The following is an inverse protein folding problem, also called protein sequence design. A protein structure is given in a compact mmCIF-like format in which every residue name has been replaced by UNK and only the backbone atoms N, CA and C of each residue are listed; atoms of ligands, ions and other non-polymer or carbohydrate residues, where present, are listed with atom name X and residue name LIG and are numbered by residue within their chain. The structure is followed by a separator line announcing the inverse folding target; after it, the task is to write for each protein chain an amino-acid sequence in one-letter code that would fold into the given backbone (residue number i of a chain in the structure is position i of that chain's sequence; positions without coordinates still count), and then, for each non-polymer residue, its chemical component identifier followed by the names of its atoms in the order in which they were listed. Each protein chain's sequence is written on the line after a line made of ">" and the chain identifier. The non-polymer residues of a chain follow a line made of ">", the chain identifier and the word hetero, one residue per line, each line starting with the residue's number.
data_IF_091244771722
#
_entry.id   IF_091244771722
#
_cell.length_a   1.000
_cell.length_b   1.000
_cell.length_c   1.000
_cell.angle_alpha   90.00
_cell.angle_beta   90.00
_cell.angle_gamma   90.00
#
_symmetry.space_group_name_H-M   'P 1'
#
loop_
_entity.id
_entity.type
_entity.pdbx_description
1 polymer ?
#
# COMPACT_ATOMS: atom_id res chain seq x y z
N UNK A 1 28.53 -21.66 -15.99
CA UNK A 1 27.54 -22.89 -16.49
C UNK A 1 26.48 -23.23 -16.28
N UNK A 2 25.66 -22.70 -14.93
CA UNK A 2 24.19 -23.08 -14.45
C UNK A 2 23.03 -22.59 -15.12
N UNK A 3 23.28 -20.93 -15.20
CA UNK A 3 22.20 -20.56 -16.36
C UNK A 3 22.11 -20.87 -17.66
N UNK A 4 23.10 -22.04 -18.09
CA UNK A 4 23.09 -22.19 -19.43
C UNK A 4 22.00 -23.30 -19.37
N UNK A 5 21.80 -24.42 -18.86
CA UNK A 5 20.68 -25.70 -18.71
C UNK A 5 19.44 -25.40 -19.25
N UNK A 6 19.24 -24.26 -18.22
CA UNK A 6 17.50 -24.13 -18.06
C UNK A 6 17.71 -22.71 -18.31
N UNK A 7 16.22 -22.49 -19.81
CA UNK A 7 16.19 -20.85 -20.13
C UNK A 7 14.93 -20.52 -20.13
N UNK A 8 14.71 -19.60 -20.59
CA UNK A 8 12.97 -19.62 -21.07
C UNK A 8 11.86 -19.21 -20.21
N UNK A 9 12.21 -19.54 -18.65
CA UNK A 9 11.56 -19.45 -18.10
C UNK A 9 10.63 -18.71 -17.70
N UNK A 10 8.93 -19.25 -17.51
CA UNK A 10 7.85 -18.60 -17.75
C UNK A 10 7.04 -18.96 -16.55
N UNK A 11 6.35 -18.32 -16.07
CA UNK A 11 4.92 -19.10 -15.11
C UNK A 11 3.85 -18.45 -16.13
N UNK A 12 2.78 -18.56 -16.79
CA UNK A 12 1.67 -18.38 -17.52
C UNK A 12 0.53 -18.32 -16.45
N UNK A 13 -0.26 -17.43 -15.63
CA UNK A 13 -1.71 -17.67 -15.14
C UNK A 13 -3.15 -17.91 -15.89
N UNK A 14 -3.79 -18.67 -15.96
CA UNK A 14 -4.88 -18.94 -16.41
C UNK A 14 -5.46 -17.70 -15.41
N UNK A 15 -6.52 -17.25 -16.08
CA UNK A 15 -7.22 -15.90 -15.40
C UNK A 15 -9.09 -15.60 -15.91
N UNK A 16 -9.62 -16.35 -15.08
CA UNK A 16 -11.02 -16.21 -15.59
C UNK A 16 -12.20 -15.29 -15.70
N UNK A 17 -11.27 -14.54 -14.77
CA UNK A 17 -11.99 -12.93 -14.37
C UNK A 17 -11.97 -11.82 -14.99
N UNK A 18 -10.65 -11.73 -15.88
CA UNK A 18 -10.11 -11.09 -15.94
C UNK A 18 -9.59 -9.56 -15.20
N UNK A 19 -9.51 -10.09 -13.84
CA UNK A 19 -8.69 -8.99 -12.88
C UNK A 19 -7.05 -10.10 -12.66
N UNK A 20 -6.33 -8.65 -12.82
CA UNK A 20 -4.97 -8.61 -12.50
C UNK A 20 -4.31 -8.97 -11.53
N UNK A 21 -5.30 -9.27 -10.15
CA UNK A 21 -4.37 -9.70 -9.02
C UNK A 21 -5.30 -10.59 -8.24
N UNK A 22 -4.86 -11.24 -7.43
CA UNK A 22 -5.39 -12.44 -6.61
C UNK A 22 -5.76 -11.37 -5.06
N UNK A 23 -6.90 -12.34 -4.23
CA UNK A 23 -7.12 -12.55 -2.90
C UNK A 23 -7.27 -13.32 -2.04
N UNK A 24 -7.87 -13.00 -0.74
CA UNK A 24 -7.72 -14.27 -0.33
C UNK A 24 -8.60 -15.67 -0.43
N UNK A 25 -8.48 -16.72 -0.05
CA UNK A 25 -9.34 -17.68 -1.12
C UNK A 25 -9.10 -17.56 -2.53
N UNK A 26 -8.36 -17.50 -3.08
CA UNK A 26 -8.23 -17.06 -5.01
C UNK A 26 -7.64 -18.24 -5.11
N UNK A 27 -8.29 -19.26 -6.35
CA UNK A 27 -7.20 -20.30 -6.76
C UNK A 27 -6.34 -19.79 -8.12
N UNK A 28 -4.70 -19.95 -7.81
CA UNK A 28 -3.72 -19.44 -8.63
C UNK A 28 -3.90 -21.01 -9.59
N UNK A 29 -4.37 -20.98 -10.65
CA UNK A 29 -4.33 -21.64 -12.06
C UNK A 29 -3.64 -21.16 -13.03
N UNK A 30 -2.57 -21.95 -13.88
CA UNK A 30 -1.32 -21.92 -14.26
C UNK A 30 -0.34 -22.66 -14.90
N UNK A 31 0.57 -22.81 -15.74
CA UNK A 31 1.29 -23.89 -16.01
C UNK A 31 2.38 -22.52 -16.16
N UNK A 32 3.72 -23.98 -15.39
CA UNK A 32 5.03 -23.43 -15.88
C UNK A 32 5.67 -24.15 -17.14
N UNK A 33 6.63 -23.18 -17.53
CA UNK A 33 7.45 -23.36 -18.76
C UNK A 33 9.13 -23.34 -18.65
N UNK A 34 9.73 -24.24 -19.44
CA UNK A 34 10.94 -23.80 -19.52
C UNK A 34 12.06 -24.68 -20.31
N UNK A 35 12.93 -24.16 -20.95
CA UNK A 35 13.46 -24.73 -22.14
C UNK A 35 14.73 -25.45 -21.31
N UNK A 36 14.98 -27.21 -21.54
CA UNK A 36 16.37 -27.31 -21.36
C UNK A 36 16.82 -27.39 -22.77
N UNK A 37 18.58 -27.29 -22.14
CA UNK A 37 19.60 -27.25 -23.46
C UNK A 37 20.42 -28.34 -23.57
N UNK A 38 20.14 -29.66 -22.68
CA UNK A 38 20.94 -30.72 -22.79
C UNK A 38 19.34 -31.52 -22.02
N UNK A 39 19.68 -32.93 -22.23
CA UNK A 39 19.00 -34.03 -21.31
C UNK A 39 19.64 -33.74 -19.43
N UNK A 40 18.68 -33.63 -18.47
CA UNK A 40 19.05 -32.78 -17.03
C UNK A 40 18.14 -33.83 -16.62
N UNK A 41 18.87 -34.43 -15.74
CA UNK A 41 17.87 -35.19 -14.81
C UNK A 41 17.87 -34.72 -13.61
N UNK A 42 16.41 -34.58 -13.09
CA UNK A 42 15.99 -33.91 -12.02
C UNK A 42 15.58 -34.47 -11.10
N UNK A 43 15.23 -34.08 -9.34
CA UNK A 43 14.59 -34.95 -8.43
C UNK A 43 13.36 -34.27 -7.97
N UNK A 44 12.76 -32.99 -8.53
CA UNK A 44 11.54 -32.84 -8.09
C UNK A 44 11.32 -31.06 -8.99
N UNK A 45 10.47 -30.88 -8.85
CA UNK A 45 9.80 -29.53 -9.44
C UNK A 45 8.84 -29.41 -8.02
N UNK A 46 9.03 -27.90 -7.36
CA UNK A 46 8.17 -27.92 -6.24
C UNK A 46 7.95 -26.37 -6.46
N UNK A 47 6.81 -25.94 -6.04
CA UNK A 47 6.51 -24.77 -6.08
C UNK A 47 6.24 -24.41 -4.05
N UNK A 48 6.39 -23.22 -3.83
CA UNK A 48 6.32 -22.35 -2.26
C UNK A 48 5.51 -21.25 -2.45
N UNK A 49 4.72 -21.21 -2.10
CA UNK A 49 3.69 -19.81 -2.18
C UNK A 49 3.77 -19.36 -0.30
N UNK A 50 4.25 -17.71 -0.70
CA UNK A 50 4.64 -17.59 0.53
C UNK A 50 4.14 -15.91 0.66
N UNK A 51 3.39 -15.53 2.03
CA UNK A 51 3.18 -13.97 1.92
C UNK A 51 3.79 -13.65 3.06
N UNK A 52 4.43 -12.58 3.11
CA UNK A 52 4.99 -12.17 4.02
C UNK A 52 5.32 -10.54 4.14
N UNK A 53 5.06 -9.63 5.60
CA UNK A 53 5.76 -8.57 5.37
C UNK A 53 7.43 -8.52 6.15
N UNK A 54 8.07 -7.46 5.70
CA UNK A 54 9.52 -6.87 6.05
C UNK A 54 9.33 -5.87 6.54
N UNK A 55 9.87 -5.29 7.60
CA UNK A 55 10.27 -3.93 7.46
C UNK A 55 11.82 -3.75 8.31
N UNK A 56 12.38 -2.29 7.73
CA UNK A 56 13.49 -2.62 8.12
C UNK A 56 14.02 -1.03 7.73
N UNK A 57 14.73 -0.42 9.02
CA UNK A 57 15.64 0.87 8.70
C UNK A 57 16.46 1.28 9.98
N UNK A 58 17.35 2.08 9.98
CA UNK A 58 18.12 2.59 11.01
C UNK A 58 18.36 4.06 11.65
N UNK A 59 18.78 4.44 12.85
CA UNK A 59 18.42 5.40 13.08
C UNK A 59 19.95 5.40 13.85
N UNK A 60 20.47 6.93 14.05
CA UNK A 60 21.31 7.15 14.49
C UNK A 60 22.34 7.82 13.76
N UNK A 61 23.22 8.62 13.10
CA UNK A 61 23.97 8.87 12.51
C UNK A 61 23.81 10.90 12.27
N UNK A 62 24.19 11.42 13.09
CA UNK A 62 24.30 13.16 12.95
C UNK A 62 25.64 13.94 13.61
N UNK A 63 26.83 14.05 13.18
CA UNK A 63 27.52 15.03 13.24
C UNK A 63 28.64 14.60 14.87
N UNK A 64 28.84 13.39 15.28
CA UNK A 64 29.61 13.32 16.27
C UNK A 64 30.71 12.08 16.55
N UNK A 65 31.68 12.09 17.08
CA UNK A 65 32.97 10.81 16.59
C UNK A 65 32.68 9.49 16.51
N UNK A 66 31.55 9.31 17.87
CA UNK A 66 31.47 8.04 18.17
C UNK A 66 29.51 7.65 18.46
N UNK A 67 28.97 8.31 17.45
CA UNK A 67 27.41 7.40 17.19
C UNK A 67 27.44 5.90 16.38
N UNK A 68 26.99 4.75 17.49
CA UNK A 68 27.14 3.54 16.69
C UNK A 68 25.57 3.89 15.24
N UNK A 69 25.37 3.72 15.06
CA UNK A 69 23.80 3.40 13.84
C UNK A 69 23.21 2.21 14.23
N UNK A 70 21.83 2.34 14.85
CA UNK A 70 21.32 1.37 15.30
C UNK A 70 20.50 1.05 14.02
N UNK A 71 20.34 -0.58 13.96
CA UNK A 71 19.47 -1.52 12.84
C UNK A 71 18.11 -1.90 13.31
N UNK A 72 17.56 -1.81 12.60
CA UNK A 72 15.81 -2.03 13.06
C UNK A 72 15.03 -3.04 12.16
N UNK A 73 14.25 -3.98 12.81
CA UNK A 73 14.09 -4.86 11.56
C UNK A 73 13.28 -6.06 11.88
N UNK A 74 11.78 -6.27 11.28
CA UNK A 74 10.85 -7.13 12.03
C UNK A 74 10.27 -7.91 10.37
N UNK A 75 10.02 -9.35 10.70
CA UNK A 75 9.66 -9.73 9.74
C UNK A 75 8.16 -11.01 10.29
N UNK A 76 6.98 -11.09 9.62
CA UNK A 76 6.24 -11.93 9.64
C UNK A 76 5.80 -12.03 8.65
N UNK A 77 6.18 -13.83 8.79
CA UNK A 77 5.20 -14.58 7.63
C UNK A 77 4.04 -15.03 7.60
N UNK A 78 2.90 -14.43 6.88
CA UNK A 78 1.34 -14.70 6.85
C UNK A 78 0.98 -16.15 7.16
N UNK A 79 1.89 -16.72 5.01
CA UNK A 79 1.90 -18.22 4.89
C UNK A 79 2.74 -18.29 4.88
N UNK A 80 3.10 -19.96 4.24
CA UNK A 80 3.91 -20.60 3.57
C UNK A 80 3.75 -22.01 3.55
N UNK A 81 2.96 -21.80 1.90
CA UNK A 81 2.24 -22.86 1.34
C UNK A 81 3.86 -23.88 0.28
N UNK A 82 3.78 -24.94 0.96
CA UNK A 82 4.82 -25.97 -0.13
C UNK A 82 4.40 -27.02 -0.91
N UNK A 83 4.28 -26.89 -2.03
CA UNK A 83 3.67 -27.73 -3.01
C UNK A 83 4.82 -28.49 -3.88
N UNK A 84 4.66 -30.15 -4.77
CA UNK A 84 5.12 -30.59 -5.53
C UNK A 84 4.40 -30.56 -6.51
N UNK A 85 5.16 -30.42 -8.06
CA UNK A 85 4.60 -30.71 -9.06
C UNK A 85 4.68 -32.03 -9.75
N UNK A 86 6.34 -32.26 -9.55
CA UNK A 86 6.82 -33.45 -10.37
C UNK A 86 7.51 -33.80 -9.18
N UNK A 87 8.27 -35.48 -8.87
CA UNK A 87 9.34 -35.93 -8.13
C UNK A 87 9.56 -37.29 -8.35
N UNK A 88 10.40 -37.26 -8.17
CA UNK A 88 11.38 -38.61 -8.48
C UNK A 88 11.07 -39.75 -8.28
N UNK A 89 10.39 -40.74 -8.83
CA UNK A 89 9.92 -42.20 -8.42
C UNK A 89 10.95 -42.99 -7.70
N UNK A 90 10.90 -43.36 -6.62
CA UNK A 90 11.79 -44.29 -6.16
C UNK A 90 12.67 -45.66 -6.73
N UNK A 91 11.67 -46.28 -7.22
CA UNK A 91 11.30 -47.19 -8.38
C UNK A 91 12.53 -46.79 -9.56
N UNK A 92 12.15 -45.77 -10.23
CA UNK A 92 12.97 -45.56 -11.53
C UNK A 92 14.39 -44.71 -11.15
N UNK A 93 14.71 -44.54 -10.15
CA UNK A 93 16.23 -44.13 -9.71
C UNK A 93 16.09 -42.38 -11.13
N UNK A 94 15.48 -42.05 -11.44
CA UNK A 94 15.37 -40.47 -12.29
C UNK A 94 14.55 -40.10 -12.69
N UNK A 95 14.25 -39.27 -12.86
CA UNK A 95 13.29 -38.79 -14.23
C UNK A 95 14.08 -37.53 -15.07
N UNK A 96 14.52 -38.21 -15.93
CA UNK A 96 15.35 -37.54 -17.06
C UNK A 96 14.39 -36.74 -18.10
N UNK A 97 14.76 -35.69 -17.99
CA UNK A 97 14.03 -34.42 -19.25
C UNK A 97 15.01 -34.34 -20.04
N UNK A 98 14.60 -34.71 -21.34
CA UNK A 98 15.16 -34.71 -22.49
C UNK A 98 15.11 -33.24 -22.94
N UNK A 99 16.10 -32.92 -23.99
CA UNK A 99 16.40 -31.43 -24.35
C UNK A 99 14.76 -31.25 -25.04
N UNK A 100 14.84 -29.47 -24.87
CA UNK A 100 13.75 -29.56 -25.76
C UNK A 100 12.54 -28.55 -24.31
N UNK A 101 11.61 -28.18 -24.34
CA UNK A 101 10.35 -27.26 -24.16
C UNK A 101 9.71 -28.13 -22.88
N UNK A 102 9.83 -27.98 -21.97
CA UNK A 102 8.94 -28.83 -20.99
C UNK A 102 7.44 -27.63 -20.09
N UNK A 103 6.54 -28.17 -20.00
CA UNK A 103 5.31 -27.61 -19.38
C UNK A 103 4.48 -28.52 -18.07
N UNK A 104 4.52 -27.88 -17.53
CA UNK A 104 3.73 -28.51 -16.41
C UNK A 104 2.61 -27.65 -15.60
N UNK A 105 1.81 -28.06 -15.10
CA UNK A 105 0.24 -27.28 -14.48
C UNK A 105 0.59 -27.09 -13.19
N UNK A 106 0.21 -26.04 -12.75
CA UNK A 106 0.40 -25.42 -11.13
C UNK A 106 -0.57 -24.96 -11.17
N UNK A 107 -0.78 -25.84 -9.94
CA UNK A 107 -2.57 -25.13 -9.24
C UNK A 107 -1.75 -24.54 -7.64
N UNK A 108 -2.20 -23.72 -7.03
CA UNK A 108 -1.98 -23.42 -5.53
C UNK A 108 -3.27 -22.83 -5.51
N UNK A 109 -3.75 -22.91 -3.66
CA UNK A 109 -5.02 -22.54 -3.46
C UNK A 109 -4.17 -21.17 -2.32
N UNK A 110 -4.78 -20.34 -1.88
CA UNK A 110 -4.00 -18.93 -1.91
C UNK A 110 -5.58 -19.33 -0.11
N UNK A 111 -4.69 -19.25 1.33
CA UNK A 111 -5.12 -19.50 2.48
C UNK A 111 -6.71 -18.82 2.46
N UNK A 112 -7.29 -18.76 3.37
CA UNK A 112 -8.51 -17.74 3.80
C UNK A 112 -7.78 -16.85 4.84
N UNK A 113 -8.01 -15.63 5.08
CA UNK A 113 -7.90 -14.95 5.97
C UNK A 113 -7.29 -13.44 5.15
N UNK A 114 -7.59 -12.95 6.45
CA UNK A 114 -7.33 -11.45 6.07
C UNK A 114 -6.26 -10.81 6.30
N UNK A 115 -5.27 -11.21 5.11
CA UNK A 115 -3.97 -10.45 4.68
C UNK A 115 -3.90 -9.38 4.07
N UNK A 116 -3.05 -8.37 4.28
CA UNK A 116 -2.95 -6.84 3.85
C UNK A 116 -2.43 -7.23 2.71
N UNK A 117 -3.19 -5.96 1.46
CA UNK A 117 -2.78 -6.07 0.33
C UNK A 117 -0.92 -5.86 -0.14
N UNK A 118 -0.41 -6.46 -0.83
CA UNK A 118 0.60 -6.08 -1.68
C UNK A 118 1.26 -4.20 -1.52
N UNK A 119 2.32 -4.77 -1.08
CA UNK A 119 2.88 -2.73 -0.78
C UNK A 119 4.72 -2.65 -0.39
N UNK A 120 4.69 -1.64 -1.63
CA UNK A 120 6.13 -1.37 -1.42
C UNK A 120 6.41 -0.20 -0.60
N UNK A 121 6.96 0.10 0.56
CA UNK A 121 7.09 1.44 1.33
C UNK A 121 8.52 1.79 1.56
N UNK A 122 8.85 2.89 1.99
CA UNK A 122 10.07 2.95 2.48
C UNK A 122 10.90 1.99 3.08
N UNK A 123 10.73 1.68 3.70
CA UNK A 123 11.22 0.81 5.32
C UNK A 123 10.79 -0.70 5.25
N UNK A 124 9.68 -0.82 4.80
CA UNK A 124 8.89 -2.02 4.50
C UNK A 124 8.30 -2.34 3.02
N UNK A 125 8.15 -3.92 3.18
CA UNK A 125 7.53 -4.73 1.76
C UNK A 125 6.66 -5.29 2.73
N UNK A 126 5.38 -5.60 2.00
CA UNK A 126 4.15 -6.80 2.28
C UNK A 126 4.48 -7.50 0.63
N UNK A 127 4.62 -8.70 0.31
CA UNK A 127 4.88 -9.47 -0.58
C UNK A 127 4.11 -11.03 -0.75
N UNK A 128 3.59 -10.93 -1.93
CA UNK A 128 2.89 -12.05 -2.32
C UNK A 128 3.89 -13.21 -2.92
N UNK A 129 4.85 -14.13 -3.23
CA UNK A 129 5.21 -14.78 -3.92
C UNK A 129 5.33 -15.81 -4.25
N UNK A 130 5.25 -16.88 -5.59
CA UNK A 130 4.82 -17.98 -6.19
C UNK A 130 6.25 -18.17 -6.26
N UNK A 131 7.03 -19.22 -5.34
CA UNK A 131 8.48 -20.00 -5.92
C UNK A 131 8.71 -21.00 -6.97
N UNK A 132 9.02 -21.71 -7.75
CA UNK A 132 9.49 -22.50 -8.46
C UNK A 132 10.37 -23.00 -8.08
N UNK A 133 11.00 -24.21 -7.86
CA UNK A 133 12.44 -24.69 -7.62
C UNK A 133 12.43 -25.75 -8.34
N UNK A 134 13.17 -25.75 -9.36
CA UNK A 134 14.02 -26.87 -10.01
C UNK A 134 14.79 -27.57 -9.26
N UNK A 135 14.78 -29.17 -8.78
CA UNK A 135 15.81 -29.53 -8.03
C UNK A 135 16.52 -30.65 -8.65
N UNK A 136 17.45 -30.85 -8.43
CA UNK A 136 18.63 -31.74 -9.47
C UNK A 136 19.83 -32.20 -8.21
N UNK A 137 19.93 -33.97 -8.45
CA UNK A 137 20.92 -35.01 -7.45
C UNK A 137 21.93 -33.92 -7.53
N UNK A 138 22.47 -33.75 -6.34
CA UNK A 138 23.55 -33.43 -5.93
C UNK A 138 24.49 -32.02 -6.35
N UNK A 139 23.04 -30.61 -6.65
CA UNK A 139 23.23 -29.73 -6.80
C UNK A 139 22.43 -29.02 -6.40
N UNK A 140 22.25 -27.82 -6.10
CA UNK A 140 21.52 -26.62 -5.39
C UNK A 140 20.22 -26.46 -6.21
N UNK A 141 18.91 -26.43 -5.94
CA UNK A 141 17.99 -26.24 -6.28
C UNK A 141 17.73 -24.60 -7.58
N UNK A 142 16.97 -24.44 -8.46
CA UNK A 142 17.00 -23.06 -9.51
C UNK A 142 15.72 -22.60 -8.72
N UNK A 143 15.38 -21.69 -8.12
CA UNK A 143 14.48 -21.23 -7.90
C UNK A 143 13.92 -19.65 -8.99
N UNK A 144 12.92 -20.17 -9.26
CA UNK A 144 11.99 -18.95 -9.71
C UNK A 144 10.80 -18.24 -9.59
N UNK A 145 10.89 -17.17 -8.78
CA UNK A 145 10.28 -16.49 -8.40
C UNK A 145 9.61 -15.32 -8.68
N UNK A 146 8.30 -15.38 -8.72
CA UNK A 146 6.69 -14.36 -9.35
C UNK A 146 6.10 -13.73 -8.10
N UNK A 147 6.22 -12.31 -8.15
CA UNK A 147 5.72 -11.68 -7.17
C UNK A 147 4.10 -11.70 -7.72
N UNK A 148 3.20 -12.14 -6.92
CA UNK A 148 1.87 -11.81 -6.98
C UNK A 148 1.00 -10.58 -6.25
N UNK A 149 0.46 -9.94 -7.66
CA UNK A 149 -0.46 -8.42 -7.22
C UNK A 149 -1.37 -9.09 -5.95
N UNK A 150 -1.35 -9.24 -4.64
CA UNK A 150 -2.68 -9.14 -3.63
C UNK A 150 -3.16 -8.14 -3.22
N UNK A 151 -4.29 -8.32 -3.33
CA UNK A 151 -5.40 -7.54 -3.20
C UNK A 151 -6.59 -7.83 -1.68
N UNK A 152 -5.98 -6.95 -1.11
CA UNK A 152 -7.46 -7.25 0.51
C UNK A 152 -8.41 -6.37 0.19
N UNK A 153 -9.82 -7.07 -0.11
CA UNK A 153 -11.34 -6.16 -0.03
C UNK A 153 -11.40 -5.84 1.09
N UNK A 154 -12.24 -4.43 1.22
CA UNK A 154 -12.64 -4.24 2.24
C UNK A 154 -14.03 -4.02 1.81
N UNK A 155 -14.92 -4.45 3.12
CA UNK A 155 -16.00 -4.03 2.92
C UNK A 155 -16.50 -3.06 2.97
N UNK A 156 -16.77 -2.05 1.87
CA UNK A 156 -17.47 -0.32 1.26
C UNK A 156 -18.38 -0.31 2.17
N UNK A 157 -19.66 -1.35 2.30
CA UNK A 157 -20.70 -1.10 2.95
C UNK A 157 -21.12 -0.82 4.44
N UNK A 158 -19.73 -0.82 4.90
CA UNK A 158 -19.64 -0.24 6.44
C UNK A 158 -20.45 1.30 6.57
N UNK A 159 -21.74 1.65 7.58
CA UNK A 159 -21.91 2.19 7.83
C UNK A 159 -20.39 3.53 7.91
N UNK A 160 -20.18 3.67 8.83
CA UNK A 160 -18.61 4.19 9.39
C UNK A 160 -17.93 4.97 7.99
N UNK A 161 -17.74 4.09 7.11
CA UNK A 161 -17.11 4.61 5.68
C UNK A 161 -18.07 5.17 4.28
N UNK A 162 -19.22 5.65 5.04
CA UNK A 162 -19.85 6.22 3.71
C UNK A 162 -20.60 7.31 4.61
N UNK A 163 -20.47 7.43 6.05
CA UNK A 163 -20.79 8.67 6.80
C UNK A 163 -19.96 10.22 6.01
N UNK A 164 -20.36 11.29 6.70
CA UNK A 164 -19.69 12.29 6.18
C UNK A 164 -18.59 12.64 6.75
N UNK A 165 -17.28 13.33 6.36
CA UNK A 165 -16.57 14.02 7.45
C UNK A 165 -16.86 15.69 7.71
N UNK A 166 -16.69 15.91 8.90
CA UNK A 166 -16.47 17.35 9.34
C UNK A 166 -15.82 17.83 10.30
N UNK A 167 -14.90 18.84 9.67
CA UNK A 167 -14.42 18.97 10.85
C UNK A 167 -13.92 20.98 10.71
N UNK A 168 -13.76 21.47 12.19
CA UNK A 168 -13.64 22.89 12.11
C UNK A 168 -12.38 23.28 12.54
N UNK A 169 -11.79 24.29 12.58
CA UNK A 169 -10.60 24.67 13.43
C UNK A 169 -10.33 26.41 12.94
N UNK A 170 -9.96 27.16 13.73
CA UNK A 170 -9.83 28.57 13.82
C UNK A 170 -8.66 29.40 15.18
N UNK A 171 -8.03 30.20 13.94
CA UNK A 171 -6.32 30.71 15.02
C UNK A 171 -7.27 32.75 15.44
N UNK A 172 -7.03 33.20 16.31
CA UNK A 172 -7.08 34.33 16.39
C UNK A 172 -6.13 35.21 16.46
N UNK A 173 -5.73 36.08 15.16
CA UNK A 173 -4.79 37.01 14.92
C UNK A 173 -4.28 37.61 16.39
N UNK A 174 -4.36 37.93 17.31
CA UNK A 174 -3.64 38.48 18.55
C UNK A 174 -4.09 38.13 19.81
N UNK A 175 -3.51 37.18 20.81
CA UNK A 175 -3.80 36.81 22.01
C UNK A 175 -4.38 37.69 23.29
N UNK A 176 -3.78 38.84 23.22
CA UNK A 176 -4.02 39.80 24.54
C UNK A 176 -5.02 41.21 24.80
N UNK A 177 -4.54 42.14 23.70
CA UNK A 177 -5.35 43.16 23.58
C UNK A 177 -6.17 43.56 22.43
N UNK A 178 -6.33 42.81 21.65
CA UNK A 178 -7.00 43.33 20.51
C UNK A 178 -8.88 42.70 20.64
N UNK A 179 -9.91 43.39 20.31
CA UNK A 179 -10.91 42.56 19.80
C UNK A 179 -11.15 41.86 18.52
N UNK A 180 -10.21 40.95 17.86
CA UNK A 180 -10.14 40.06 16.50
C UNK A 180 -10.87 39.20 16.44
N UNK A 181 -11.78 38.95 15.50
CA UNK A 181 -12.86 38.29 15.29
C UNK A 181 -11.65 36.80 15.00
N UNK A 182 -11.99 35.55 15.14
CA UNK A 182 -10.89 34.28 15.01
C UNK A 182 -11.04 34.36 13.08
N UNK A 183 -9.97 34.28 12.62
CA UNK A 183 -10.38 33.21 11.12
C UNK A 183 -10.88 31.34 11.55
N UNK A 184 -11.51 31.39 10.73
CA UNK A 184 -12.30 30.02 11.20
C UNK A 184 -12.25 29.63 9.60
N UNK A 185 -11.93 28.17 9.82
CA UNK A 185 -11.85 26.93 8.49
C UNK A 185 -12.91 25.25 9.07
N UNK A 186 -14.34 25.67 8.37
CA UNK A 186 -14.50 24.42 8.19
C UNK A 186 -14.58 23.45 7.32
N UNK A 187 -14.13 22.54 7.28
CA UNK A 187 -14.11 21.25 6.33
C UNK A 187 -14.80 20.33 6.14
N UNK A 188 -15.41 19.96 4.91
CA UNK A 188 -16.28 18.26 5.03
C UNK A 188 -16.16 17.64 3.62
N UNK A 189 -16.29 16.49 3.51
CA UNK A 189 -15.65 15.49 2.82
C UNK A 189 -16.93 14.61 2.77
N UNK A 190 -17.68 14.17 1.60
CA UNK A 190 -18.68 13.15 1.53
C UNK A 190 -18.88 11.68 2.23
N UNK A 191 -17.93 11.42 1.81
CA UNK A 191 -17.70 9.67 2.30
C UNK A 191 -15.78 10.23 3.06
N UNK A 192 -15.66 8.96 3.90
CA UNK A 192 -14.73 8.39 4.55
C UNK A 192 -13.58 7.40 3.09
N UNK A 193 -14.28 6.68 2.61
CA UNK A 193 -13.51 5.60 1.87
C UNK A 193 -13.67 6.31 0.43
N UNK A 194 -12.00 6.22 -0.46
CA UNK A 194 -11.97 6.67 -1.85
C UNK A 194 -11.20 5.67 -2.72
N UNK A 195 -11.13 5.51 -3.84
CA UNK A 195 -10.64 4.37 -4.91
C UNK A 195 -9.57 5.13 -5.11
N UNK A 196 -7.94 4.81 -5.43
CA UNK A 196 -7.12 5.50 -6.23
C UNK A 196 -7.58 5.61 -7.77
N UNK A 197 -7.12 7.12 -7.98
CA UNK A 197 -7.36 7.25 -9.24
C UNK A 197 -9.02 8.32 -9.54
N UNK A 198 -9.88 8.60 -8.36
CA UNK A 198 -10.84 9.36 -8.14
C UNK A 198 -10.27 10.68 -7.84
N UNK A 199 -11.28 11.48 -8.01
CA UNK A 199 -11.17 12.92 -7.45
C UNK A 199 -12.12 13.19 -6.35
N UNK A 200 -11.34 13.18 -5.15
CA UNK A 200 -12.11 14.06 -3.69
C UNK A 200 -12.64 15.13 -4.04
N UNK A 201 -13.85 15.46 -3.98
CA UNK A 201 -14.91 16.57 -3.53
C UNK A 201 -14.86 17.84 -2.39
N UNK A 202 -14.20 18.58 -2.01
CA UNK A 202 -13.88 18.73 -0.55
C UNK A 202 -14.69 19.78 -0.49
N UNK A 203 -15.16 20.12 0.51
CA UNK A 203 -16.67 21.79 0.56
C UNK A 203 -15.03 22.15 1.49
N UNK A 204 -15.16 23.49 1.90
CA UNK A 204 -14.41 24.18 2.79
C UNK A 204 -15.50 25.68 2.90
N UNK A 205 -16.02 25.99 4.22
CA UNK A 205 -16.56 27.56 4.61
C UNK A 205 -15.32 28.18 5.60
N UNK A 206 -15.00 28.77 5.64
CA UNK A 206 -14.04 30.23 5.76
C UNK A 206 -14.75 31.32 6.50
N UNK A 207 -14.10 32.03 7.22
CA UNK A 207 -14.48 33.73 8.43
C UNK A 207 -12.78 33.77 8.03
N UNK A 208 -12.69 34.98 7.40
CA UNK A 208 -11.51 35.43 7.47
C UNK A 208 -11.64 36.75 7.93
N UNK A 209 -12.04 37.72 8.86
CA UNK A 209 -12.19 38.68 9.56
C UNK A 209 -10.64 39.49 9.49
N UNK A 210 -9.68 39.04 9.01
CA UNK A 210 -7.94 38.86 9.03
C UNK A 210 -8.17 40.41 8.41
N UNK A 211 -6.87 41.23 8.18
CA UNK A 211 -6.48 42.27 7.06
C UNK A 211 -6.15 41.80 5.93
N UNK A 212 -5.83 40.21 5.98
CA UNK A 212 -4.46 39.66 5.08
C UNK A 212 -6.08 38.95 4.17
N UNK A 213 -5.06 38.15 3.12
CA UNK A 213 -6.06 36.96 1.96
C UNK A 213 -5.40 35.93 2.29
N UNK A 214 -5.99 34.88 2.71
CA UNK A 214 -5.28 33.64 2.81
C UNK A 214 -5.66 32.85 1.56
N UNK A 215 -4.66 31.61 1.80
CA UNK A 215 -5.16 30.95 0.49
C UNK A 215 -5.14 29.41 1.14
N UNK A 216 -6.88 28.47 0.53
CA UNK A 216 -6.68 26.93 1.50
C UNK A 216 -5.98 26.29 0.26
N UNK A 217 -4.95 25.62 0.89
CA UNK A 217 -4.11 24.38 0.92
C UNK A 217 -4.50 23.17 1.03
N UNK A 218 -4.66 22.25 0.11
CA UNK A 218 -5.26 21.05 0.26
C UNK A 218 -4.26 20.09 0.26
N UNK A 219 -3.43 19.08 0.97
CA UNK A 219 -2.96 17.52 0.52
C UNK A 219 -3.10 16.66 1.07
N UNK A 220 -3.13 15.63 0.10
CA UNK A 220 -3.16 13.77 0.32
C UNK A 220 -1.81 13.71 0.82
N UNK A 221 -1.80 13.44 1.83
CA UNK A 221 -0.53 12.80 2.98
C UNK A 221 -0.93 11.58 2.70
N UNK A 222 0.35 9.82 2.47
CA UNK A 222 0.33 8.73 2.92
C UNK A 222 1.43 8.88 3.73
N UNK A 223 0.53 8.63 5.36
CA UNK A 223 1.67 7.82 6.18
C UNK A 223 1.92 6.62 6.57
N UNK A 224 3.41 6.10 6.40
CA UNK A 224 3.88 4.80 6.83
C UNK A 224 4.07 4.68 7.99
N UNK A 225 3.47 4.02 8.74
CA UNK A 225 4.21 3.58 9.98
C UNK A 225 5.04 1.74 9.86
N UNK A 226 5.95 2.34 10.60
CA UNK A 226 6.89 0.90 10.96
C UNK A 226 7.38 0.63 12.23
N UNK A 227 7.36 -1.34 12.64
CA UNK A 227 7.00 -1.13 13.97
C UNK A 227 8.07 -2.81 13.95
N UNK A 228 8.66 -2.83 15.33
CA UNK A 228 9.48 -3.83 15.73
C UNK A 228 8.27 -4.38 16.51
N UNK A 229 9.06 -6.06 16.30
CA UNK A 229 7.51 -6.80 16.77
C UNK A 229 7.39 -6.27 18.07
N UNK A 230 8.45 -6.28 19.17
CA UNK A 230 7.83 -5.63 21.11
C UNK A 230 6.75 -4.24 20.33
N UNK A 231 6.90 -3.71 19.49
CA UNK A 231 6.23 -2.09 19.53
C UNK A 231 7.26 -0.76 20.02
N UNK A 232 8.34 -1.11 20.77
CA UNK A 232 8.71 -0.55 21.52
C UNK A 232 9.39 0.68 20.40
N UNK A 233 9.90 0.17 19.18
CA UNK A 233 10.51 0.89 18.22
C UNK A 233 9.82 1.24 17.14
N UNK A 234 9.42 2.22 16.72
CA UNK A 234 9.04 2.50 15.54
C UNK A 234 9.23 3.96 14.67
N UNK A 235 9.38 3.85 13.00
CA UNK A 235 9.57 4.53 12.61
C UNK A 235 8.21 5.22 11.77
N UNK A 236 8.20 6.44 11.49
CA UNK A 236 7.46 6.83 10.44
C UNK A 236 7.43 7.89 9.40
N UNK A 237 7.68 7.39 8.30
CA UNK A 237 7.75 7.94 7.03
C UNK A 237 6.12 8.97 6.30
N UNK A 238 6.45 10.34 5.88
CA UNK A 238 5.14 10.75 5.51
C UNK A 238 4.89 11.05 3.69
N UNK A 239 4.65 10.48 2.86
CA UNK A 239 4.91 11.15 1.45
C UNK A 239 3.44 11.65 0.84
N UNK A 240 3.96 13.35 0.65
CA UNK A 240 2.87 13.94 -0.06
C UNK A 240 2.37 13.41 -1.43
N UNK A 241 1.31 12.77 -1.68
CA UNK A 241 0.86 12.50 -3.05
C UNK A 241 0.15 13.36 -3.96
N UNK A 242 -0.69 14.31 -3.24
CA UNK A 242 -1.35 14.92 -4.22
C UNK A 242 -1.74 16.60 -3.21
N UNK A 243 -1.10 17.79 -4.00
CA UNK A 243 -1.26 19.19 -3.52
C UNK A 243 -1.67 19.67 -4.40
N UNK A 244 -3.05 20.20 -4.03
CA UNK A 244 -4.10 21.21 -4.44
C UNK A 244 -4.05 22.96 -3.51
N UNK A 245 -4.25 24.09 -4.30
CA UNK A 245 -4.48 25.02 -4.02
C UNK A 245 -5.80 25.82 -4.25
N UNK A 246 -6.28 25.84 -3.30
CA UNK A 246 -7.83 26.51 -3.84
C UNK A 246 -8.00 28.04 -3.69
N UNK A 247 -9.05 28.91 -3.74
CA UNK A 247 -8.48 30.38 -4.33
C UNK A 247 -8.67 31.06 -3.11
N UNK A 248 -8.24 31.98 -3.44
CA UNK A 248 -7.75 32.97 -2.59
C UNK A 248 -9.00 34.08 -1.83
N UNK A 249 -9.01 33.65 -0.22
CA UNK A 249 -10.11 34.64 0.49
C UNK A 249 -9.66 35.59 0.47
N UNK A 250 -10.05 36.55 0.23
CA UNK A 250 -9.97 38.07 0.60
C UNK A 250 -9.65 38.64 2.10
N UNK A 251 -9.35 39.27 2.24
CA UNK A 251 -9.59 39.89 3.94
C UNK A 251 -11.02 40.78 4.40
N UNK A 252 -11.28 40.82 5.31
CA UNK A 252 -12.54 41.28 5.66
C UNK A 252 -13.43 40.56 5.40
N UNK A 253 -13.48 39.27 4.67
CA UNK A 253 -14.63 38.31 4.30
C UNK A 253 -15.07 37.63 5.78
N UNK A 254 -16.49 37.77 5.93
CA UNK A 254 -17.18 37.01 7.12
C UNK A 254 -17.79 35.87 6.39
N UNK A 255 -18.21 35.34 5.38
CA UNK A 255 -18.21 33.92 5.24
C UNK A 255 -18.07 33.60 3.70
N UNK A 256 -17.37 32.82 3.08
CA UNK A 256 -17.49 31.77 2.10
C UNK A 256 -17.16 30.27 2.00
N UNK A 257 -18.28 30.15 1.31
CA UNK A 257 -18.35 28.79 0.96
C UNK A 257 -17.60 28.30 -0.32
N UNK A 258 -16.52 27.73 -0.55
CA UNK A 258 -15.79 26.89 -1.96
C UNK A 258 -15.70 25.51 -2.24
N UNK A 259 -15.45 24.87 -3.05
CA UNK A 259 -15.29 23.34 -3.58
C UNK A 259 -13.83 23.54 -4.04
N UNK A 260 -13.11 22.80 -3.40
CA UNK A 260 -11.62 22.27 -3.74
C UNK A 260 -12.02 20.51 -4.10
N UNK A 261 -11.34 20.38 -5.41
CA UNK A 261 -10.93 18.77 -6.53
C UNK A 261 -9.87 18.47 -6.02
N UNK A 262 -9.35 17.18 -5.28
CA UNK A 262 -8.16 17.14 -4.93
C UNK A 262 -8.15 15.59 -5.51
N UNK A 263 -7.33 15.32 -7.15
CA UNK A 263 -7.22 13.87 -7.71
C UNK A 263 -6.32 13.00 -6.84
N UNK A 264 -6.53 11.58 -6.04
CA UNK A 264 -6.27 11.06 -5.63
C UNK A 264 -5.14 10.16 -6.77
N UNK A 265 -4.07 10.18 -7.06
CA UNK A 265 -3.37 9.39 -8.12
C UNK A 265 -3.79 7.63 -8.35
N UNK A 266 -3.67 7.37 -9.41
CA UNK A 266 -4.06 6.07 -9.48
C UNK A 266 -2.96 4.97 -8.80
N UNK A 267 -1.74 5.70 -9.36
CA UNK A 267 -0.29 4.74 -8.18
C UNK A 267 -0.53 4.87 -7.01
N UNK A 268 -1.40 5.05 -6.14
CA UNK A 268 -1.91 4.89 -4.76
C UNK A 268 -1.52 3.54 -4.17
N UNK A 269 -1.36 3.41 -3.59
CA UNK A 269 -1.57 2.29 -2.83
C UNK A 269 -2.76 2.02 -1.51
N UNK A 270 -3.52 1.12 -1.27
CA UNK A 270 -4.56 0.64 -0.65
C UNK A 270 -4.47 1.04 0.83
N UNK A 271 -5.06 0.94 1.79
CA UNK A 271 -4.88 1.88 3.18
C UNK A 271 -4.51 0.35 4.07
N UNK A 272 -3.76 0.17 4.93
CA UNK A 272 -3.16 -1.27 5.58
C UNK A 272 -3.29 -0.78 6.70
N UNK A 273 -4.01 -1.38 7.39
CA UNK A 273 -4.77 -1.07 8.91
C UNK A 273 -4.04 -2.42 9.90
N UNK A 274 -4.24 -3.45 8.95
CA UNK A 274 -4.82 -5.20 9.80
C UNK A 274 -3.22 -5.34 9.72
N UNK A 275 -2.35 -4.93 10.18
CA UNK A 275 -0.79 -5.71 9.86
C UNK A 275 -0.17 -4.94 11.29
N UNK A 276 0.79 -5.71 12.01
CA UNK A 276 1.00 -5.85 13.57
C UNK A 276 2.54 -5.09 13.69
N UNK A 277 3.08 -4.85 12.25
CA UNK A 277 4.40 -4.03 12.14
C UNK A 277 4.57 -3.14 11.10
N UNK A 278 3.57 -3.26 10.31
CA UNK A 278 3.58 -2.25 8.95
C UNK A 278 1.74 -1.60 8.90
N UNK A 279 1.80 -0.08 9.25
CA UNK A 279 0.63 0.41 8.92
C UNK A 279 0.64 1.47 7.62
N UNK A 280 -0.03 1.82 6.60
CA UNK A 280 -0.34 2.62 5.79
C UNK A 280 -1.54 3.64 5.96
N UNK A 281 -1.62 4.71 6.44
CA UNK A 281 -2.51 5.93 6.38
C UNK A 281 -2.69 6.71 5.50
N UNK A 282 -4.03 7.29 5.57
CA UNK A 282 -3.71 8.23 4.72
C UNK A 282 -4.49 9.82 5.39
N UNK A 283 -4.24 10.61 5.21
CA UNK A 283 -4.80 12.05 5.82
C UNK A 283 -4.99 13.00 4.60
N UNK A 284 -6.22 13.69 4.33
CA UNK A 284 -6.54 14.93 3.68
C UNK A 284 -6.01 15.97 4.49
N UNK A 285 -4.79 16.99 4.39
CA UNK A 285 -4.65 18.05 5.21
C UNK A 285 -5.01 19.41 4.55
N UNK A 286 -5.70 19.81 5.15
CA UNK A 286 -6.54 21.31 4.40
C UNK A 286 -6.33 22.54 5.27
N UNK A 287 -4.45 23.31 4.79
CA UNK A 287 -3.88 24.37 5.77
C UNK A 287 -5.11 25.75 5.10
N UNK A 288 -5.16 26.45 5.73
CA UNK A 288 -5.57 27.81 5.43
C UNK A 288 -4.13 28.61 6.39
N UNK A 289 -3.27 29.56 5.58
CA UNK A 289 -2.11 30.70 5.52
C UNK A 289 -2.44 31.85 5.63
N UNK A 290 -2.69 32.58 6.48
CA UNK A 290 -2.85 33.75 7.34
C UNK A 290 -2.01 34.74 6.96
N UNK A 291 -0.84 34.93 5.70
CA UNK A 291 0.55 35.99 6.48
C UNK A 291 1.08 35.77 7.21
N UNK A 292 1.30 35.84 8.34
CA UNK A 292 2.59 35.57 9.16
C UNK A 292 1.67 35.18 10.73
N UNK A 293 0.70 34.60 10.51
CA UNK A 293 -0.17 34.16 12.18
C UNK A 293 0.04 32.65 11.41
N UNK A 294 -0.17 31.53 13.01
CA UNK A 294 -0.35 30.51 12.67
C UNK A 294 -1.07 29.82 12.12
N UNK A 295 -0.73 28.87 10.99
CA UNK A 295 -1.60 27.83 9.93
C UNK A 295 -2.66 27.60 11.20
N UNK A 296 -4.74 27.88 10.61
CA UNK A 296 -5.42 26.79 10.93
C UNK A 296 -5.10 25.75 9.82
N UNK A 297 -5.51 24.44 10.60
CA UNK A 297 -5.35 23.32 10.29
C UNK A 297 -6.19 22.19 10.72
N UNK A 298 -6.48 21.74 9.19
CA UNK A 298 -7.84 20.18 9.64
C UNK A 298 -7.36 19.22 8.94
N UNK A 299 -7.46 18.06 9.42
CA UNK A 299 -7.29 16.90 9.07
C UNK A 299 -8.06 15.78 9.21
N UNK A 300 -8.26 15.29 7.90
CA UNK A 300 -9.24 14.29 7.73
C UNK A 300 -8.57 12.46 7.43
N UNK A 301 -8.52 12.08 8.29
CA UNK A 301 -8.30 10.40 7.94
C UNK A 301 -9.19 9.86 6.86
N UNK A 302 -8.11 9.05 5.74
CA UNK A 302 -10.21 8.96 5.12
C UNK A 302 -8.99 7.13 4.57
N UNK A 303 -9.68 6.44 3.86
CA UNK A 303 -9.36 5.12 3.32
C UNK A 303 -9.29 4.94 2.15
N UNK A 304 -8.48 4.93 1.47
CA UNK A 304 -7.87 3.72 0.26
C UNK A 304 -8.87 2.70 -0.15
N UNK A 305 -9.44 1.95 -0.65
CA UNK A 305 -10.11 0.98 -0.52
C UNK A 305 -9.98 -0.14 -2.61
N UNK A 306 -9.84 -0.31 -3.17
CA UNK A 306 -10.22 -1.29 -4.35
C UNK A 306 -11.88 -0.97 -4.85
N UNK A 307 -12.89 -1.10 -4.18
CA UNK A 307 -13.99 -0.75 -4.87
C UNK A 307 -14.40 0.67 -4.12
N UNK A 308 -15.38 1.10 -5.60
CA UNK A 308 -16.02 2.36 -4.98
C UNK A 308 -16.72 2.22 -4.06
N UNK A 309 -17.28 3.41 -3.35
CA UNK A 309 -18.27 3.07 -2.48
C UNK A 309 -19.33 3.57 -3.08
N UNK A 310 -20.47 2.56 -2.88
CA UNK A 310 -21.70 2.97 -3.21
C UNK A 310 -22.57 4.14 -2.59
N UNK A 311 -22.60 4.97 -3.28
CA UNK A 311 -23.77 6.82 -2.26
C UNK A 311 -24.83 6.25 -3.21
N UNK A 312 -25.86 5.67 -2.22
CA UNK A 312 -27.11 5.87 -2.29
C UNK A 312 -27.41 7.24 -2.10
N UNK A 313 -28.77 7.97 -2.57
CA UNK A 313 -28.78 9.27 -2.72
C UNK A 313 -29.80 9.67 -1.70
N UNK A 314 -29.54 10.58 -0.47
CA UNK A 314 -30.62 10.47 0.26
C UNK A 314 -32.22 10.14 -0.07
N UNK A 315 -32.66 9.32 0.42
CA UNK A 315 -34.11 8.91 0.48
C UNK A 315 -34.58 10.40 0.93
#
# INVERSE_FOLDING_TARGET
>A
MFEQTIRNFKINFIRHDGRNSFSSGDQIIGHISFDLTKETKITSITTRLKGNVNVHWTAGGGGGKQETRKRYSARLDFFDLKGVILQEDRATRGTKLQLGTHVYPVTCQLPLGNFPSSFHGVHGKIAYTLTVGINRPWRMSKDFVTELKFVNHIDTNQPGLNAPLSGSNSVTPCSLWCNSSPVTLTVSVATKAFTPGETVKIFCEFSNPSSKTATPKVKLQQKQTFYTHSKRNRKMAIKTLACVSGEPVGAQVSYVRTEIMLAIPSSASLTISECSILVVDYIIEVKLHVGALDEVVVLFPIILCDTPVQTYPPV
#
